data_IF_474092678531
#
_entry.id   IF_474092678531
#
_cell.length_a   1.000
_cell.length_b   1.000
_cell.length_c   1.000
_cell.angle_alpha   90.00
_cell.angle_beta   90.00
_cell.angle_gamma   90.00
#
_symmetry.space_group_name_H-M   'P 1'
#
loop_
_entity.id
_entity.type
_entity.pdbx_description
1 polymer ?
#
# COMPACT_ATOMS: atom_id res chain seq x y z
N UNK A 1 -9.51 3.53 -46.70
CA UNK A 1 -9.25 2.92 -45.61
C UNK A 1 -10.26 3.42 -44.17
N UNK A 2 -10.89 4.14 -43.99
CA UNK A 2 -11.42 4.97 -43.19
C UNK A 2 -12.85 4.63 -43.56
N UNK A 3 -13.49 4.38 -44.32
CA UNK A 3 -14.44 3.81 -44.75
C UNK A 3 -15.05 2.53 -44.61
N UNK A 4 -13.96 1.48 -44.51
CA UNK A 4 -14.07 0.44 -43.68
C UNK A 4 -14.38 -0.06 -41.97
N UNK A 5 -14.20 0.72 -41.61
CA UNK A 5 -14.08 0.73 -40.27
C UNK A 5 -15.56 1.61 -39.49
N UNK A 6 -16.07 2.34 -40.92
CA UNK A 6 -17.64 2.39 -40.66
C UNK A 6 -18.89 1.79 -40.88
N UNK A 7 -18.27 0.26 -41.85
CA UNK A 7 -19.25 -0.46 -42.01
C UNK A 7 -19.01 -1.93 -40.87
N UNK A 8 -18.24 -2.04 -39.94
CA UNK A 8 -18.33 -2.74 -38.64
C UNK A 8 -18.60 -2.48 -38.12
N UNK A 9 -19.61 -1.43 -37.46
CA UNK A 9 -20.43 -1.05 -36.55
C UNK A 9 -21.62 -0.86 -36.35
N UNK A 10 -22.44 -1.52 -37.21
CA UNK A 10 -23.49 -0.89 -37.23
C UNK A 10 -24.44 -2.42 -37.29
N UNK A 11 -23.90 -3.72 -37.02
CA UNK A 11 -24.71 -5.00 -36.64
C UNK A 11 -24.72 -5.34 -34.62
N UNK A 12 -25.43 -4.71 -34.29
CA UNK A 12 -25.82 -4.68 -33.04
C UNK A 12 -25.39 -3.75 -31.85
N UNK A 13 -25.35 -2.38 -32.90
CA UNK A 13 -24.99 -1.56 -31.46
C UNK A 13 -26.48 -1.34 -30.70
N UNK A 14 -26.13 -1.82 -29.50
CA UNK A 14 -27.00 -1.58 -28.06
C UNK A 14 -27.32 -0.38 -27.72
N UNK A 15 -28.89 -0.05 -27.97
CA UNK A 15 -29.24 1.10 -27.50
C UNK A 15 -29.65 1.69 -25.98
N UNK A 16 -28.27 2.04 -25.46
CA UNK A 16 -28.15 2.71 -24.80
C UNK A 16 -28.77 3.44 -23.89
N UNK A 17 -29.32 4.46 -24.98
CA UNK A 17 -30.55 5.49 -24.34
C UNK A 17 -31.52 5.15 -23.70
N UNK A 18 -32.19 3.78 -24.26
CA UNK A 18 -33.41 3.04 -24.04
C UNK A 18 -32.81 2.36 -22.50
N UNK A 19 -31.94 2.01 -22.46
CA UNK A 19 -31.73 1.09 -21.33
C UNK A 19 -31.61 2.04 -19.95
N UNK A 20 -31.48 3.42 -20.24
CA UNK A 20 -31.97 4.45 -18.84
C UNK A 20 -33.19 4.78 -19.43
N UNK A 21 -34.37 4.90 -20.07
CA UNK A 21 -35.80 4.99 -19.87
C UNK A 21 -36.68 3.61 -19.81
N UNK A 22 -35.72 2.71 -20.13
CA UNK A 22 -36.73 1.35 -19.38
C UNK A 22 -36.33 1.41 -17.38
N UNK A 23 -34.88 2.05 -17.07
CA UNK A 23 -35.13 2.26 -15.69
C UNK A 23 -35.52 3.33 -15.06
N UNK A 24 -36.12 4.30 -15.56
CA UNK A 24 -35.92 5.79 -14.85
C UNK A 24 -35.15 6.13 -14.34
N UNK A 25 -34.17 5.73 -14.99
CA UNK A 25 -32.78 6.54 -14.59
C UNK A 25 -32.10 7.98 -15.24
N UNK A 26 -32.85 9.13 -14.68
CA UNK A 26 -33.06 10.53 -15.19
C UNK A 26 -32.47 11.63 -14.02
N UNK A 27 -32.34 12.91 -14.56
CA UNK A 27 -31.44 13.92 -14.07
C UNK A 27 -33.23 14.42 -13.35
N UNK A 28 -32.61 15.23 -12.60
CA UNK A 28 -34.20 16.23 -11.98
C UNK A 28 -34.94 17.29 -12.63
N UNK A 29 -34.10 17.21 -14.30
CA UNK A 29 -35.02 18.04 -15.21
C UNK A 29 -35.11 17.13 -16.24
N UNK A 30 -35.74 15.98 -15.91
CA UNK A 30 -36.67 14.88 -16.32
C UNK A 30 -35.33 14.44 -18.25
N UNK A 31 -34.40 14.77 -18.06
CA UNK A 31 -33.43 14.40 -19.01
C UNK A 31 -32.64 12.86 -18.77
N UNK A 32 -32.49 12.05 -19.39
CA UNK A 32 -31.96 10.68 -19.46
C UNK A 32 -30.83 10.87 -20.03
N UNK A 33 -29.72 9.78 -19.14
CA UNK A 33 -28.13 9.74 -20.28
C UNK A 33 -28.21 10.13 -21.57
N UNK A 34 -27.53 10.59 -22.08
CA UNK A 34 -27.17 10.34 -23.49
C UNK A 34 -25.46 9.49 -23.78
N UNK A 35 -25.95 8.76 -24.16
CA UNK A 35 -24.49 8.03 -25.32
C UNK A 35 -23.70 8.47 -25.85
N UNK A 36 -22.39 8.94 -25.38
CA UNK A 36 -21.64 9.87 -26.37
C UNK A 36 -20.36 9.20 -26.99
N UNK A 37 -20.12 7.77 -26.67
CA UNK A 37 -19.34 6.74 -27.14
C UNK A 37 -18.70 5.65 -26.43
N UNK A 38 -17.71 4.60 -26.69
CA UNK A 38 -17.41 3.57 -26.38
C UNK A 38 -15.67 3.64 -27.13
N UNK A 39 -15.48 3.24 -25.86
CA UNK A 39 -13.79 2.44 -26.41
C UNK A 39 -13.45 0.95 -25.76
N UNK A 40 -11.99 0.83 -26.67
CA UNK A 40 -12.40 -1.02 -25.99
C UNK A 40 -10.78 -0.55 -25.81
N UNK A 41 -10.07 -1.64 -24.81
CA UNK A 41 -8.83 -1.80 -23.87
C UNK A 41 -8.69 -2.77 -23.63
N UNK A 42 -8.18 -3.62 -24.34
CA UNK A 42 -8.11 -5.15 -23.89
C UNK A 42 -9.61 -5.85 -23.75
N UNK A 43 -9.92 -6.53 -22.60
CA UNK A 43 -11.25 -7.00 -22.49
C UNK A 43 -11.79 -5.29 -21.68
N UNK A 44 -11.23 -4.10 -21.77
CA UNK A 44 -12.44 -3.85 -21.11
C UNK A 44 -12.93 -2.53 -21.98
N UNK A 45 -14.29 -2.11 -21.63
CA UNK A 45 -15.14 -1.13 -22.19
C UNK A 45 -15.47 -0.04 -21.75
N UNK A 46 -14.97 1.15 -22.36
CA UNK A 46 -14.96 2.47 -21.76
C UNK A 46 -16.59 3.12 -22.33
N UNK A 47 -17.33 3.01 -21.73
CA UNK A 47 -18.77 3.99 -22.20
C UNK A 47 -18.67 5.24 -21.55
N UNK A 48 -18.80 6.23 -22.61
CA UNK A 48 -19.33 7.58 -22.09
C UNK A 48 -20.16 8.03 -22.41
N UNK A 49 -20.96 9.02 -21.41
CA UNK A 49 -22.58 9.28 -21.23
C UNK A 49 -22.04 11.03 -20.99
N UNK A 50 -23.53 11.81 -21.51
CA UNK A 50 -23.89 12.85 -21.16
C UNK A 50 -24.68 13.00 -20.56
N UNK A 51 -24.30 13.41 -19.39
CA UNK A 51 -25.37 13.46 -17.76
C UNK A 51 -25.49 14.52 -17.24
N UNK A 52 -26.79 15.35 -16.91
CA UNK A 52 -27.35 16.24 -15.95
C UNK A 52 -26.60 15.47 -14.40
N UNK A 53 -26.85 13.93 -14.05
CA UNK A 53 -27.30 13.55 -13.03
C UNK A 53 -25.70 13.63 -12.67
N UNK A 54 -25.96 13.90 -10.92
CA UNK A 54 -24.54 13.51 -9.89
C UNK A 54 -23.83 12.23 -9.97
N UNK A 55 -22.58 12.29 -10.19
CA UNK A 55 -21.78 11.09 -10.14
C UNK A 55 -21.86 10.08 -8.58
N UNK A 56 -22.40 10.90 -7.84
CA UNK A 56 -22.59 9.68 -6.19
C UNK A 56 -24.12 9.06 -6.84
N UNK A 57 -25.55 9.75 -7.49
CA UNK A 57 -26.15 9.33 -8.01
C UNK A 57 -26.11 7.86 -8.84
N UNK A 58 -25.15 8.05 -9.54
CA UNK A 58 -24.66 7.00 -10.72
C UNK A 58 -23.90 5.83 -10.07
N UNK A 59 -23.19 6.23 -8.75
CA UNK A 59 -22.65 5.55 -8.09
C UNK A 59 -23.84 4.48 -7.29
N UNK A 60 -24.61 5.25 -6.39
CA UNK A 60 -25.27 4.38 -5.86
C UNK A 60 -26.82 3.55 -6.48
N UNK A 61 -27.10 3.78 -7.83
CA UNK A 61 -27.39 3.31 -8.59
C UNK A 61 -26.83 2.13 -9.24
N UNK A 62 -25.67 1.74 -8.89
CA UNK A 62 -24.41 0.86 -9.87
C UNK A 62 -25.21 -0.86 -10.37
N UNK A 63 -25.63 -1.25 -9.23
CA UNK A 63 -26.42 -2.47 -9.13
C UNK A 63 -27.41 -2.40 -10.72
N UNK A 64 -28.15 -1.56 -10.51
CA UNK A 64 -29.66 -1.25 -11.29
C UNK A 64 -29.10 -0.50 -12.89
N UNK A 65 -27.69 -0.23 -12.99
CA UNK A 65 -27.23 0.29 -14.27
C UNK A 65 -26.44 -0.82 -15.06
N UNK A 66 -25.55 -1.86 -14.06
CA UNK A 66 -25.26 -3.26 -14.56
C UNK A 66 -26.09 -3.95 -14.83
N UNK A 67 -27.20 -4.30 -14.48
CA UNK A 67 -28.33 -4.93 -14.70
C UNK A 67 -29.08 -4.49 -16.61
N UNK A 68 -29.65 -3.15 -16.29
CA UNK A 68 -30.07 -2.50 -17.64
C UNK A 68 -29.06 -2.51 -18.81
N UNK A 69 -27.74 -1.95 -18.52
CA UNK A 69 -26.63 -2.20 -19.75
C UNK A 69 -26.45 -3.44 -19.81
N UNK A 70 -26.59 -4.61 -19.24
CA UNK A 70 -26.43 -5.59 -19.36
C UNK A 70 -24.56 -5.52 -19.32
N UNK A 71 -23.66 -5.36 -18.08
CA UNK A 71 -22.31 -5.82 -17.98
C UNK A 71 -22.07 -5.11 -16.82
N UNK A 72 -21.02 -5.58 -16.04
CA UNK A 72 -20.07 -5.26 -14.79
C UNK A 72 -19.30 -4.01 -15.25
N UNK A 73 -19.92 -2.65 -14.06
CA UNK A 73 -19.21 -1.48 -13.68
C UNK A 73 -18.02 -1.48 -12.86
N UNK A 74 -16.77 -1.25 -13.36
CA UNK A 74 -15.88 -1.36 -12.55
C UNK A 74 -15.66 0.09 -11.98
N UNK A 75 -15.92 1.05 -12.92
CA UNK A 75 -15.29 2.38 -12.08
C UNK A 75 -16.06 2.93 -12.71
N UNK A 76 -16.67 3.93 -11.60
CA UNK A 76 -17.45 5.61 -12.61
C UNK A 76 -16.97 6.66 -12.21
N UNK A 77 -16.74 7.44 -13.16
CA UNK A 77 -15.69 8.69 -13.15
C UNK A 77 -16.32 9.57 -14.27
N UNK A 78 -15.98 11.21 -13.66
CA UNK A 78 -15.96 11.89 -14.71
C UNK A 78 -15.26 11.59 -15.58
N UNK A 79 -16.10 12.08 -17.16
CA UNK A 79 -14.87 12.15 -18.36
C UNK A 79 -13.87 13.34 -18.63
N UNK A 80 -14.49 13.89 -20.11
CA UNK A 80 -13.56 15.36 -19.79
C UNK A 80 -14.11 16.68 -19.04
N UNK A 81 -15.49 16.49 -19.17
CA UNK A 81 -15.98 17.41 -17.91
C UNK A 81 -16.84 17.18 -17.04
N UNK A 82 -17.73 17.51 -16.16
CA UNK A 82 -18.65 17.22 -15.47
C UNK A 82 -19.87 16.59 -15.59
N UNK A 83 -19.99 17.15 -17.05
CA UNK A 83 -21.45 16.65 -17.53
C UNK A 83 -20.89 15.39 -18.26
N UNK A 84 -20.00 14.91 -18.80
CA UNK A 84 -19.19 13.22 -18.97
C UNK A 84 -19.32 12.36 -17.78
N UNK A 85 -20.39 11.01 -18.26
CA UNK A 85 -19.78 10.55 -17.31
C UNK A 85 -18.85 8.63 -17.94
N UNK A 86 -18.00 8.88 -17.42
CA UNK A 86 -17.14 7.48 -18.19
C UNK A 86 -17.27 6.40 -17.15
N UNK A 87 -17.84 5.09 -17.40
CA UNK A 87 -17.99 3.95 -17.03
C UNK A 87 -16.73 3.25 -17.66
N UNK A 88 -15.93 2.60 -16.85
CA UNK A 88 -15.42 1.62 -17.21
C UNK A 88 -16.16 0.02 -17.07
N UNK A 89 -16.21 -0.65 -17.92
CA UNK A 89 -17.15 -1.89 -17.50
C UNK A 89 -16.35 -3.11 -18.63
N UNK A 90 -17.13 -4.27 -17.99
CA UNK A 90 -16.47 -5.53 -18.54
C UNK A 90 -17.63 -6.00 -19.08
N UNK A 91 -17.54 -7.20 -19.60
CA UNK A 91 -19.04 -7.98 -20.47
C UNK A 91 -19.36 -8.74 -19.41
N UNK A 92 -21.08 -9.11 -19.22
CA UNK A 92 -21.54 -9.55 -17.39
C UNK A 92 -20.99 -10.84 -17.69
N UNK A 93 -20.95 -11.80 -18.13
CA UNK A 93 -19.87 -13.04 -18.14
C UNK A 93 -19.00 -12.92 -17.95
N UNK A 94 -18.10 -12.00 -17.50
CA UNK A 94 -16.71 -12.10 -17.51
C UNK A 94 -16.71 -12.18 -15.76
N UNK A 95 -16.09 -13.15 -15.35
CA UNK A 95 -15.41 -13.52 -13.76
C UNK A 95 -14.16 -13.58 -13.76
N UNK A 96 -13.84 -13.32 -12.55
CA UNK A 96 -12.40 -12.78 -12.17
C UNK A 96 -11.92 -14.69 -11.90
N UNK A 97 -11.14 -15.39 -12.38
CA UNK A 97 -10.45 -16.45 -11.90
C UNK A 97 -10.72 -17.65 -11.16
N UNK A 98 -11.02 -18.08 -10.70
CA UNK A 98 -11.19 -18.64 -9.51
C UNK A 98 -10.00 -19.28 -8.94
N UNK A 99 -9.19 -20.17 -9.13
CA UNK A 99 -7.62 -20.48 -9.22
C UNK A 99 -6.19 -19.64 -10.31
N UNK A 100 -5.39 -19.25 -9.83
CA UNK A 100 -4.21 -18.54 -10.67
C UNK A 100 -2.79 -19.14 -10.04
N UNK A 101 -2.05 -20.10 -10.51
CA UNK A 101 -1.02 -20.65 -10.25
C UNK A 101 0.02 -19.06 -10.04
N UNK A 102 0.70 -19.69 -8.92
CA UNK A 102 2.10 -18.72 -8.70
C UNK A 102 2.79 -18.92 -10.45
N UNK A 103 3.60 -17.99 -10.87
CA UNK A 103 4.68 -18.24 -11.75
C UNK A 103 5.70 -17.26 -11.94
N UNK A 104 6.91 -17.05 -12.34
CA UNK A 104 8.20 -16.07 -11.96
C UNK A 104 7.55 -14.89 -12.52
N UNK A 105 6.82 -15.24 -14.00
CA UNK A 105 6.79 -13.87 -14.83
C UNK A 105 5.49 -12.79 -13.73
N UNK A 106 5.08 -12.94 -12.83
CA UNK A 106 4.48 -11.84 -11.72
C UNK A 106 5.34 -11.34 -10.72
N UNK A 107 6.64 -11.76 -10.37
CA UNK A 107 7.67 -11.41 -9.99
C UNK A 107 7.77 -10.23 -10.87
N UNK A 108 8.31 -9.09 -9.88
CA UNK A 108 8.14 -7.71 -10.33
C UNK A 108 9.60 -7.37 -10.51
N UNK A 109 10.44 -6.59 -11.74
CA UNK A 109 12.13 -6.85 -11.52
C UNK A 109 12.08 -5.31 -10.36
N UNK A 110 11.34 -4.63 -10.39
CA UNK A 110 11.57 -3.63 -9.17
C UNK A 110 11.50 -3.57 -7.65
N UNK A 111 12.74 -4.21 -7.23
CA UNK A 111 12.61 -4.27 -5.62
C UNK A 111 11.69 -3.54 -5.04
N UNK A 112 11.17 -4.02 -4.44
CA UNK A 112 10.22 -3.61 -2.93
C UNK A 112 8.77 -3.52 -4.46
N UNK A 113 8.08 -3.64 -5.00
CA UNK A 113 6.75 -3.94 -5.55
C UNK A 113 6.52 -5.59 -5.30
N UNK A 114 5.00 -5.48 -5.38
CA UNK A 114 5.47 -7.09 -4.74
C UNK A 114 3.73 -7.26 -5.59
N UNK A 115 3.49 -8.68 -5.74
CA UNK A 115 2.42 -8.53 -6.57
C UNK A 115 1.37 -9.90 -6.53
N UNK A 116 -0.29 -9.21 -5.64
CA UNK A 116 -0.98 -9.97 -5.32
C UNK A 116 -1.93 -10.86 -5.67
N UNK A 117 -1.81 -10.76 -6.98
CA UNK A 117 -2.92 -11.90 -8.17
C UNK A 117 -3.89 -10.84 -8.99
N UNK A 118 -4.50 -11.31 -9.75
CA UNK A 118 -5.51 -10.93 -10.79
C UNK A 118 -6.54 -10.73 -10.30
N UNK A 119 -7.34 -9.36 -10.65
CA UNK A 119 -9.01 -8.50 -10.40
C UNK A 119 -9.51 -8.44 -11.78
N UNK A 120 -10.75 -8.28 -11.73
CA UNK A 120 -11.45 -8.56 -12.81
C UNK A 120 -10.49 -6.97 -13.88
N UNK A 121 -10.08 -6.40 -13.84
CA UNK A 121 -9.27 -5.43 -14.75
C UNK A 121 -7.88 -5.58 -14.95
N UNK A 122 -7.10 -5.78 -14.16
CA UNK A 122 -5.54 -6.07 -14.31
C UNK A 122 -4.94 -6.96 -12.93
N UNK A 123 -3.48 -7.30 -12.99
CA UNK A 123 -2.93 -7.60 -12.02
C UNK A 123 -2.60 -6.95 -10.65
N UNK A 124 -2.75 -6.56 -9.76
CA UNK A 124 -2.92 -6.39 -8.56
C UNK A 124 -1.42 -6.28 -7.92
N UNK A 125 -0.88 -4.82 -7.94
CA UNK A 125 0.71 -4.68 -7.31
C UNK A 125 0.69 -3.91 -6.31
N UNK A 126 1.88 -3.61 -5.45
CA UNK A 126 2.01 -2.24 -5.03
C UNK A 126 3.30 -2.63 -4.21
N UNK A 127 3.16 -1.11 -3.63
CA UNK A 127 5.19 -0.35 -3.30
C UNK A 127 5.10 -0.40 -2.62
N UNK A 128 6.26 -1.22 -1.69
CA UNK A 128 6.45 -1.31 -0.33
C UNK A 128 6.99 0.33 0.23
N UNK A 129 7.65 1.35 -0.83
CA UNK A 129 8.23 2.14 -0.71
C UNK A 129 7.10 3.13 -0.05
N UNK A 130 5.85 3.39 -0.46
CA UNK A 130 4.31 3.68 -0.67
C UNK A 130 3.68 3.49 0.38
N UNK A 131 3.55 1.50 0.65
CA UNK A 131 2.77 1.62 1.87
C UNK A 131 3.49 0.30 2.05
N UNK A 132 4.54 0.81 3.42
CA UNK A 132 5.65 -0.22 3.81
C UNK A 132 4.90 -1.85 4.64
N UNK A 133 3.59 -1.67 5.28
CA UNK A 133 2.89 -2.60 5.74
C UNK A 133 1.76 -3.01 5.72
N UNK A 134 1.86 -4.86 5.67
CA UNK A 134 0.51 -5.75 4.73
C UNK A 134 -0.18 -5.68 6.13
N UNK A 135 -1.50 -6.20 6.17
CA UNK A 135 -2.52 -7.29 6.54
C UNK A 135 -3.11 -7.90 6.10
N UNK A 136 -3.15 -9.10 6.10
CA UNK A 136 -3.89 -9.91 5.61
C UNK A 136 -4.61 -11.03 6.36
N UNK A 137 -6.29 -10.65 6.21
CA UNK A 137 -7.39 -11.06 7.18
C UNK A 137 -7.94 -12.06 6.49
N UNK A 138 -8.87 -12.97 7.33
CA UNK A 138 -9.65 -14.13 6.46
C UNK A 138 -9.65 -15.14 7.35
N UNK A 139 -10.94 -15.70 7.65
CA UNK A 139 -11.43 -17.22 8.34
C UNK A 139 -10.37 -18.17 7.78
N UNK A 140 -10.70 -19.11 8.46
CA UNK A 140 -9.73 -20.82 8.21
C UNK A 140 -10.18 -21.29 6.94
N UNK A 141 -8.80 -21.55 5.98
CA UNK A 141 -9.11 -21.78 4.71
C UNK A 141 -9.26 -20.68 3.74
N UNK A 142 -9.36 -19.49 4.03
CA UNK A 142 -9.76 -18.62 2.91
C UNK A 142 -8.52 -17.96 2.00
N UNK A 143 -7.30 -18.71 2.48
CA UNK A 143 -5.94 -19.11 1.28
C UNK A 143 -5.10 -17.77 2.08
N UNK A 144 -5.43 -17.07 3.64
CA UNK A 144 -4.45 -16.19 4.21
C UNK A 144 -2.83 -16.46 4.06
N UNK A 145 -2.62 -17.81 4.75
CA UNK A 145 -1.32 -18.21 4.45
C UNK A 145 -0.80 -18.57 3.37
N UNK A 146 -1.36 -18.64 2.42
CA UNK A 146 -1.07 -18.83 0.96
C UNK A 146 -0.44 -17.43 0.34
N UNK A 147 -1.09 -16.98 0.29
CA UNK A 147 -0.78 -15.86 -0.12
C UNK A 147 0.00 -14.86 0.59
N UNK A 148 0.59 -15.17 2.13
CA UNK A 148 1.51 -14.42 2.87
C UNK A 148 2.54 -15.20 2.46
N UNK A 149 2.72 -16.79 2.15
CA UNK A 149 4.23 -17.66 1.95
C UNK A 149 4.22 -17.22 0.40
N UNK A 150 3.34 -16.53 -0.58
CA UNK A 150 3.55 -16.40 -1.82
C UNK A 150 4.58 -14.76 -2.11
N UNK A 151 3.79 -13.48 -1.30
CA UNK A 151 4.40 -12.51 -0.46
C UNK A 151 6.18 -12.59 -0.10
N UNK A 152 6.10 -13.50 0.51
CA UNK A 152 7.39 -13.81 1.68
C UNK A 152 8.03 -14.54 0.24
N UNK A 153 7.86 -15.12 -0.47
CA UNK A 153 8.88 -16.03 -1.66
C UNK A 153 9.07 -14.70 -2.17
N UNK A 154 8.02 -13.80 -3.13
CA UNK A 154 8.79 -12.84 -3.65
C UNK A 154 10.04 -11.85 -3.23
N UNK A 155 9.42 -11.37 -1.80
CA UNK A 155 10.71 -10.69 -0.83
C UNK A 155 11.79 -11.66 -1.09
N UNK A 156 12.23 -12.88 -0.94
CA UNK A 156 13.18 -13.50 -0.93
C UNK A 156 13.97 -13.11 -2.08
N UNK A 157 13.11 -13.31 -3.21
CA UNK A 157 14.01 -13.74 -4.47
C UNK A 157 14.49 -12.42 -5.28
N UNK A 158 13.81 -11.09 -4.60
CA UNK A 158 14.05 -9.74 -4.13
C UNK A 158 15.34 -9.51 -3.55
N UNK A 159 15.99 -10.61 -3.25
CA UNK A 159 16.99 -10.35 -1.85
C UNK A 159 16.27 -9.90 -0.59
N UNK A 160 15.71 -9.99 -0.12
CA UNK A 160 14.99 -9.45 1.22
C UNK A 160 15.86 -10.46 1.75
N UNK A 161 16.04 -10.01 3.68
CA UNK A 161 16.29 -10.79 4.74
C UNK A 161 15.12 -10.98 5.51
N UNK A 162 14.61 -12.02 5.37
CA UNK A 162 13.13 -12.53 6.04
C UNK A 162 13.35 -13.15 7.83
N UNK A 163 11.99 -12.59 8.61
CA UNK A 163 12.22 -12.90 10.03
C UNK A 163 10.57 -13.72 9.30
N UNK A 164 10.17 -15.24 10.15
CA UNK A 164 8.97 -15.48 10.12
C UNK A 164 8.61 -16.39 11.58
N UNK A 165 7.14 -15.40 11.68
CA UNK A 165 7.42 -15.93 13.47
C UNK A 165 5.59 -16.40 13.22
N UNK A 166 5.86 -17.77 13.73
CA UNK A 166 5.06 -18.96 14.08
C UNK A 166 4.80 -19.49 15.47
N UNK A 167 4.04 -18.98 16.03
CA UNK A 167 4.02 -19.85 17.54
C UNK A 167 3.02 -20.89 17.09
N UNK A 168 2.27 -21.22 16.45
CA UNK A 168 2.21 -22.99 16.22
C UNK A 168 2.91 -23.73 16.39
N UNK A 169 4.29 -23.64 16.72
CA UNK A 169 5.48 -24.65 16.07
C UNK A 169 5.89 -24.79 14.56
N UNK A 170 5.87 -23.74 13.89
CA UNK A 170 6.50 -23.56 13.29
C UNK A 170 5.39 -24.41 11.56
N UNK A 171 4.66 -24.48 12.04
CA UNK A 171 3.17 -25.48 10.73
C UNK A 171 3.13 -24.71 9.81
N UNK A 172 2.71 -23.17 9.74
CA UNK A 172 2.64 -22.26 8.41
C UNK A 172 4.49 -22.13 7.51
N UNK A 173 5.16 -21.53 8.46
CA UNK A 173 6.30 -21.23 8.02
C UNK A 173 7.33 -22.51 8.34
N UNK A 174 7.10 -24.11 7.55
CA UNK A 174 8.18 -25.11 7.88
C UNK A 174 9.47 -25.39 8.01
N UNK A 175 10.11 -26.06 7.90
CA UNK A 175 11.45 -26.55 7.61
C UNK A 175 12.11 -25.81 6.55
N UNK A 176 11.93 -26.15 4.99
CA UNK A 176 11.44 -25.84 3.97
C UNK A 176 11.90 -23.99 4.00
N UNK A 177 11.56 -23.08 5.12
CA UNK A 177 11.84 -21.72 5.05
C UNK A 177 12.86 -21.84 5.65
N UNK A 178 13.89 -22.20 6.39
CA UNK A 178 14.59 -22.13 7.41
C UNK A 178 15.79 -21.80 6.88
N UNK A 179 16.39 -22.33 5.24
CA UNK A 179 17.27 -21.87 4.54
C UNK A 179 16.88 -20.80 3.92
N UNK A 180 16.09 -20.10 4.06
CA UNK A 180 15.95 -18.87 3.54
C UNK A 180 15.67 -17.35 4.05
N UNK A 181 15.67 -17.69 5.78
CA UNK A 181 15.47 -17.03 6.93
C UNK A 181 14.92 -17.81 8.65
N UNK A 182 15.21 -16.89 9.44
CA UNK A 182 14.61 -17.21 10.31
C UNK A 182 13.32 -17.73 10.94
N UNK A 183 13.31 -18.75 11.00
CA UNK A 183 12.05 -19.02 11.55
C UNK A 183 11.66 -18.78 13.13
N UNK A 184 10.89 -18.47 13.95
CA UNK A 184 10.74 -17.84 14.99
C UNK A 184 9.50 -18.90 15.90
N UNK A 185 9.77 -19.79 16.62
CA UNK A 185 8.35 -20.19 17.27
C UNK A 185 8.44 -19.71 18.50
N UNK A 186 9.07 -18.84 19.64
CA UNK A 186 9.27 -18.44 20.86
C UNK A 186 9.09 -17.44 20.98
N UNK A 187 8.48 -16.74 22.18
CA UNK A 187 7.87 -15.43 22.02
C UNK A 187 9.33 -14.41 22.76
N UNK A 188 9.95 -15.55 23.27
CA UNK A 188 11.69 -14.98 23.60
C UNK A 188 12.79 -14.60 22.48
N UNK A 189 12.74 -15.16 21.88
CA UNK A 189 13.10 -15.04 20.46
C UNK A 189 12.60 -13.93 19.44
N UNK A 190 11.17 -13.91 19.94
CA UNK A 190 10.62 -12.72 18.95
C UNK A 190 10.61 -11.49 19.25
N UNK A 191 10.81 -11.27 20.75
CA UNK A 191 10.95 -10.05 21.26
C UNK A 191 12.43 -9.81 20.87
N UNK A 192 13.54 -10.76 20.76
CA UNK A 192 14.98 -10.06 20.87
C UNK A 192 15.18 -9.65 19.27
N UNK A 193 14.45 -10.39 18.48
CA UNK A 193 14.86 -10.02 16.80
C UNK A 193 14.04 -8.67 16.59
N UNK A 194 12.47 -8.50 17.22
CA UNK A 194 12.03 -7.39 17.29
C UNK A 194 12.85 -5.68 18.25
N UNK A 195 13.47 -6.86 18.99
CA UNK A 195 14.16 -5.30 19.86
C UNK A 195 15.76 -4.81 18.68
N UNK A 196 16.21 -6.01 18.06
CA UNK A 196 17.02 -5.78 17.32
C UNK A 196 16.63 -5.06 15.66
N UNK A 197 15.53 -5.59 15.41
CA UNK A 197 14.92 -4.56 14.08
C UNK A 197 15.12 -3.06 14.59
N UNK A 198 14.51 -3.13 15.79
CA UNK A 198 14.35 -1.37 16.24
C UNK A 198 15.39 -0.71 16.04
N UNK A 199 16.65 -1.43 17.01
CA UNK A 199 18.12 -1.09 16.77
C UNK A 199 18.34 -0.72 15.31
N UNK A 200 18.23 -1.84 14.08
CA UNK A 200 18.56 -1.25 12.92
C UNK A 200 17.64 -0.11 12.20
N UNK A 201 17.00 -0.45 12.17
CA UNK A 201 15.70 0.72 12.30
C UNK A 201 16.17 2.17 12.19
N UNK A 202 16.94 2.35 13.99
CA UNK A 202 17.31 3.32 14.41
C UNK A 202 18.38 4.03 13.97
N UNK A 203 19.37 2.84 13.76
CA UNK A 203 20.79 3.12 12.74
C UNK A 203 20.05 3.57 10.94
N UNK A 204 19.91 2.86 10.52
CA UNK A 204 19.54 3.37 9.03
C UNK A 204 18.90 4.69 9.26
N UNK A 205 17.83 4.84 10.13
CA UNK A 205 17.24 6.56 10.09
C UNK A 205 18.71 7.54 10.39
N UNK A 206 19.82 7.37 11.13
CA UNK A 206 21.06 7.93 10.89
C UNK A 206 21.92 7.73 9.83
N UNK A 207 22.19 6.99 9.39
CA UNK A 207 23.08 7.26 8.65
C UNK A 207 22.25 7.47 7.41
N UNK A 208 20.75 7.90 7.01
CA UNK A 208 19.74 8.22 5.74
C UNK A 208 20.45 9.84 6.26
N UNK A 209 20.10 10.21 7.83
CA UNK A 209 20.03 11.61 7.63
C UNK A 209 21.32 12.22 7.31
N UNK A 210 22.53 11.60 8.00
CA UNK A 210 24.16 11.70 7.57
C UNK A 210 24.52 11.76 6.72
N UNK A 211 23.55 10.63 5.45
CA UNK A 211 23.90 10.71 4.10
C UNK A 211 23.17 11.89 3.11
N UNK A 212 21.88 12.53 4.20
CA UNK A 212 21.08 13.19 3.48
C UNK A 212 20.29 12.89 2.29
N UNK A 213 20.05 10.94 2.38
CA UNK A 213 19.13 10.03 1.57
C UNK A 213 17.61 9.93 2.36
N UNK A 214 16.25 9.83 1.66
CA UNK A 214 15.22 9.68 2.31
C UNK A 214 14.66 8.54 2.30
N UNK A 215 15.39 7.70 1.76
CA UNK A 215 14.92 5.93 2.02
C UNK A 215 16.07 5.20 1.46
N UNK A 216 15.44 3.62 1.59
CA UNK A 216 16.45 2.69 1.36
C UNK A 216 16.94 2.90 -0.31
N UNK A 217 16.28 3.23 -1.34
CA UNK A 217 16.04 3.16 -2.89
C UNK A 217 17.52 4.03 -3.15
N UNK A 218 17.51 5.28 -2.36
CA UNK A 218 17.86 6.54 -2.60
C UNK A 218 19.51 6.17 -2.16
N UNK A 219 19.54 5.71 -1.04
CA UNK A 219 20.64 5.13 -0.50
C UNK A 219 21.47 4.23 -1.02
N UNK A 220 20.61 3.14 -1.67
CA UNK A 220 21.68 2.09 -2.51
C UNK A 220 22.34 2.60 -3.69
N UNK A 221 21.36 3.96 -4.23
CA UNK A 221 21.89 4.60 -5.24
C UNK A 221 22.92 4.81 -4.91
N UNK A 222 22.43 6.22 -3.96
CA UNK A 222 23.55 6.81 -3.59
C UNK A 222 25.19 6.40 -3.32
N UNK A 223 25.20 4.92 -2.87
CA UNK A 223 26.19 4.56 -2.31
C UNK A 223 26.52 3.54 -3.26
N UNK A 224 26.06 2.84 -4.15
CA UNK A 224 26.13 1.66 -5.01
C UNK A 224 25.90 1.03 -3.92
N UNK A 225 25.27 0.76 -2.76
CA UNK A 225 25.42 -0.72 -1.71
C UNK A 225 24.23 -0.99 -2.44
N UNK A 226 23.92 -2.57 -1.78
CA UNK A 226 22.99 -3.39 -1.93
C UNK A 226 22.06 -3.54 -0.16
N UNK A 227 21.96 -2.74 0.11
CA UNK A 227 21.29 -2.35 1.50
C UNK A 227 19.69 -3.37 1.36
N UNK A 228 19.68 -4.42 2.03
CA UNK A 228 18.67 -5.14 1.61
C UNK A 228 17.34 -4.87 2.23
N UNK A 229 16.04 -4.79 2.27
CA UNK A 229 14.97 -4.75 3.20
C UNK A 229 14.80 -5.80 3.48
N UNK A 230 13.81 -5.90 4.76
CA UNK A 230 13.31 -6.79 6.14
C UNK A 230 12.37 -6.92 6.05
N UNK A 231 12.06 -8.38 5.84
CA UNK A 231 10.55 -8.52 5.75
C UNK A 231 10.49 -9.44 7.40
N UNK A 232 8.83 -8.97 7.94
CA UNK A 232 9.16 -9.92 9.26
C UNK A 232 7.73 -10.22 8.65
N UNK A 233 7.48 -11.67 8.80
CA UNK A 233 6.24 -12.30 8.70
C UNK A 233 5.71 -12.97 9.57
N UNK A 234 4.17 -12.68 9.97
CA UNK A 234 3.23 -13.92 10.99
C UNK A 234 2.46 -14.01 10.71
N UNK A 235 2.35 -15.22 11.22
CA UNK A 235 0.84 -16.11 10.43
C UNK A 235 -0.30 -15.42 10.84
N UNK A 236 -0.56 -15.30 12.34
CA UNK A 236 -1.50 -14.98 13.38
C UNK A 236 -1.38 -13.95 14.27
N UNK A 237 -1.04 -12.48 14.16
CA UNK A 237 -1.32 -11.80 14.92
C UNK A 237 -1.70 -12.12 16.74
N UNK A 238 -2.89 -12.35 16.42
CA UNK A 238 -3.18 -12.82 17.54
C UNK A 238 -2.48 -13.69 18.83
N UNK A 239 -1.87 -14.79 18.59
CA UNK A 239 -0.66 -15.46 18.56
C UNK A 239 0.09 -14.30 19.70
N UNK A 240 0.41 -13.32 19.10
CA UNK A 240 1.69 -12.09 19.80
C UNK A 240 1.12 -11.35 20.96
N UNK A 241 -0.14 -10.83 20.38
CA UNK A 241 -0.75 -9.63 20.96
C UNK A 241 -1.67 -10.25 21.98
N UNK A 242 -2.82 -11.55 22.09
CA UNK A 242 -3.75 -11.37 22.89
C UNK A 242 -3.22 -11.39 24.43
N UNK A 243 -3.53 -11.18 25.43
CA UNK A 243 -2.99 -10.98 26.31
C UNK A 243 -4.30 -11.52 27.34
N UNK A 244 -5.46 -12.34 26.89
CA UNK A 244 -6.48 -12.91 27.37
C UNK A 244 -6.25 -14.26 27.87
N UNK A 245 -6.46 -14.42 29.08
CA UNK A 245 -6.17 -16.33 30.15
C UNK A 245 -4.44 -16.42 29.87
N UNK A 246 -3.36 -14.96 29.79
CA UNK A 246 -2.30 -14.99 29.92
C UNK A 246 -2.06 -14.65 31.68
N UNK A 247 -0.89 -15.32 32.23
CA UNK A 247 -0.83 -14.96 33.79
C UNK A 247 0.35 -13.61 33.38
N UNK A 248 -0.57 -12.84 34.65
CA UNK A 248 0.58 -12.00 35.21
C UNK A 248 1.91 -11.56 34.65
N UNK A 249 2.86 -12.14 34.83
CA UNK A 249 4.09 -12.61 34.64
C UNK A 249 4.58 -12.41 33.15
N UNK A 250 4.05 -13.04 32.35
CA UNK A 250 4.10 -12.92 31.36
C UNK A 250 3.13 -11.97 30.57
N UNK A 251 2.27 -11.51 30.91
CA UNK A 251 1.77 -9.86 30.20
C UNK A 251 2.46 -8.93 29.52
N UNK A 252 3.94 -9.16 30.73
CA UNK A 252 5.11 -7.98 30.38
C UNK A 252 5.63 -7.96 28.64
N UNK A 253 5.78 -9.58 28.23
CA UNK A 253 6.51 -10.14 27.07
C UNK A 253 5.52 -9.45 25.75
N UNK A 254 4.48 -9.89 26.15
CA UNK A 254 3.31 -9.21 25.50
C UNK A 254 3.15 -7.63 24.66
N UNK A 255 3.22 -7.02 25.83
CA UNK A 255 3.12 -5.85 26.16
C UNK A 255 4.74 -4.85 25.29
N UNK A 256 5.72 -5.52 25.39
CA UNK A 256 7.02 -5.25 24.65
C UNK A 256 7.01 -5.65 23.16
N UNK A 257 6.89 -7.23 22.62
CA UNK A 257 6.45 -7.13 21.55
C UNK A 257 5.53 -5.85 20.69
N UNK A 258 4.25 -5.77 21.47
CA UNK A 258 3.62 -4.92 20.65
C UNK A 258 4.21 -3.44 20.65
N UNK A 259 4.79 -3.21 21.93
CA UNK A 259 5.64 -2.10 21.37
C UNK A 259 6.65 -1.70 20.54
N UNK A 260 7.25 -2.74 20.34
CA UNK A 260 8.57 -2.94 19.33
C UNK A 260 7.76 -3.02 17.80
N UNK A 261 6.35 -3.62 17.48
CA UNK A 261 6.04 -4.01 16.83
C UNK A 261 5.41 -2.43 16.10
N UNK A 262 4.79 -1.75 17.27
CA UNK A 262 4.23 0.15 16.79
C UNK A 262 4.81 0.20 16.17
N UNK A 263 6.50 0.40 16.81
CA UNK A 263 7.34 1.03 16.98
C UNK A 263 7.98 0.86 15.46
N UNK A 264 8.10 -0.18 15.21
CA UNK A 264 8.61 -0.51 13.55
C UNK A 264 7.10 0.27 12.40
N UNK A 265 6.00 -0.35 13.07
CA UNK A 265 5.13 0.20 11.85
C UNK A 265 5.22 1.55 11.91
N UNK A 266 5.27 2.09 12.94
CA UNK A 266 5.48 3.73 12.56
C UNK A 266 6.62 4.47 12.05
N UNK A 267 7.67 3.71 12.37
CA UNK A 267 8.92 4.59 12.07
C UNK A 267 9.69 3.93 10.68
N UNK A 268 9.68 2.68 10.32
CA UNK A 268 10.12 2.06 9.39
C UNK A 268 9.87 1.80 7.73
N UNK A 269 9.44 2.31 7.81
CA UNK A 269 8.87 2.48 6.08
C UNK A 269 9.98 3.33 5.53
N UNK A 270 10.92 4.71 5.95
CA UNK A 270 12.43 4.82 5.01
C UNK A 270 13.37 3.71 4.80
N UNK A 271 13.26 3.09 6.09
CA UNK A 271 14.35 1.90 6.38
C UNK A 271 14.73 0.50 5.68
N UNK A 272 13.32 0.68 4.81
CA UNK A 272 12.88 -0.79 4.12
C UNK A 272 12.59 -2.11 4.99
N UNK A 273 12.30 -2.28 6.56
CA UNK A 273 11.83 -2.78 7.00
C UNK A 273 9.90 -3.15 7.00
N UNK A 274 9.81 -3.97 6.70
CA UNK A 274 8.46 -4.37 6.27
C UNK A 274 7.62 -5.41 6.90
N UNK A 275 6.40 -5.00 7.37
CA UNK A 275 5.68 -5.98 8.70
C UNK A 275 4.73 -6.54 7.54
N UNK A 276 4.56 -7.70 7.76
CA UNK A 276 3.41 -8.56 6.91
C UNK A 276 2.57 -9.70 8.53
N UNK A 277 1.09 -9.33 8.12
CA UNK A 277 0.78 -9.43 9.62
C UNK A 277 -0.55 -10.36 8.53
N UNK A 278 -0.46 -11.88 9.36
CA UNK A 278 -1.69 -12.21 9.35
C UNK A 278 -2.68 -12.01 10.83
N UNK A 279 -3.94 -12.46 10.46
CA UNK A 279 -4.93 -12.47 11.36
C UNK A 279 -6.48 -13.22 10.81
N UNK A 280 -6.35 -14.46 11.62
CA UNK A 280 -7.48 -15.43 10.88
C UNK A 280 -9.53 -14.75 12.25
N UNK A 281 -9.01 -14.24 13.29
CA UNK A 281 -9.99 -13.76 14.12
C UNK A 281 -10.02 -12.25 14.27
N UNK A 282 -9.96 -11.44 13.67
CA UNK A 282 -9.78 -9.69 13.72
C UNK A 282 -10.67 -9.51 15.13
N UNK A 283 -9.82 -9.25 16.27
CA UNK A 283 -10.11 -8.75 17.68
C UNK A 283 -9.82 -6.85 17.80
N UNK A 284 -10.67 -6.29 18.35
CA UNK A 284 -9.93 -4.93 18.05
C UNK A 284 -8.89 -5.00 19.29
N UNK A 285 -8.82 -5.41 20.31
CA UNK A 285 -8.30 -5.32 21.50
C UNK A 285 -6.55 -6.27 20.94
N UNK A 286 -6.44 -6.72 19.84
CA UNK A 286 -5.71 -7.46 18.92
C UNK A 286 -5.11 -6.80 17.98
N UNK A 287 -6.12 -6.13 16.92
CA UNK A 287 -5.63 -4.72 15.94
C UNK A 287 -5.89 -3.46 16.75
N UNK A 288 -5.22 -3.18 17.28
CA UNK A 288 -5.55 -1.70 18.23
C UNK A 288 -5.34 -1.02 17.18
N UNK A 289 -5.96 0.73 17.50
CA UNK A 289 -5.89 1.32 16.68
C UNK A 289 -3.99 2.35 16.27
N UNK A 290 -3.41 1.77 16.62
CA UNK A 290 -2.31 2.34 16.76
C UNK A 290 -1.44 1.03 15.85
N UNK A 291 -1.88 0.05 15.60
CA UNK A 291 -1.32 -0.72 14.76
C UNK A 291 -1.98 -0.65 13.62
N UNK A 292 -3.17 -0.74 13.97
CA UNK A 292 -4.26 -0.47 12.03
C UNK A 292 -4.23 0.59 11.50
N UNK A 293 -3.95 1.76 12.36
CA UNK A 293 -3.76 3.19 11.27
C UNK A 293 -2.02 2.84 10.40
N UNK A 294 -1.22 2.39 11.07
CA UNK A 294 0.34 2.36 10.28
C UNK A 294 0.19 1.01 9.45
N UNK A 295 -0.83 0.26 9.25
CA UNK A 295 -1.05 -0.58 8.00
C UNK A 295 -1.78 0.12 6.99
N UNK A 296 -1.51 0.55 5.99
CA UNK A 296 -2.55 0.92 4.85
C UNK A 296 -2.89 -0.03 4.51
N UNK A 297 -1.94 -0.95 3.64
CA UNK A 297 -2.54 -2.22 3.06
C UNK A 297 -3.67 -3.09 3.66
N UNK A 298 -4.31 -3.64 3.41
CA UNK A 298 -5.53 -4.42 4.34
C UNK A 298 -5.82 -5.44 2.97
N UNK A 299 -5.56 -6.61 3.02
CA UNK A 299 -6.22 -7.74 2.30
C UNK A 299 -7.16 -8.49 3.13
N UNK A 300 -8.10 -9.02 2.94
CA UNK A 300 -9.16 -9.24 3.40
C UNK A 300 -10.07 -10.48 2.48
N UNK A 301 -9.92 -11.98 3.32
CA UNK A 301 -9.95 -12.54 2.42
C UNK A 301 -12.02 -12.35 3.23
N UNK A 302 -13.09 -13.84 2.75
CA UNK A 302 -14.57 -13.49 3.42
C UNK A 302 -14.48 -13.89 5.27
N UNK A 303 -15.79 -12.84 5.63
CA UNK A 303 -16.05 -12.89 6.31
C UNK A 303 -17.26 -13.43 6.87
N UNK A 304 -17.45 -14.61 7.70
CA UNK A 304 -19.22 -14.34 8.13
C UNK A 304 -20.01 -13.30 8.75
N UNK A 305 -18.65 -12.48 10.00
CA UNK A 305 -18.68 -11.56 10.57
C UNK A 305 -18.84 -10.02 10.67
N UNK A 306 -19.81 -9.17 10.34
CA UNK A 306 -20.21 -7.66 9.67
C UNK A 306 -18.91 -7.46 10.62
N UNK A 307 -18.50 -7.37 12.20
CA UNK A 307 -17.91 -7.18 13.15
C UNK A 307 -16.05 -7.24 12.64
N UNK A 308 -16.32 -8.16 12.68
CA UNK A 308 -14.57 -8.89 11.42
C UNK A 308 -14.10 -7.87 10.23
N UNK A 309 -15.20 -7.58 9.26
CA UNK A 309 -15.31 -7.18 8.23
C UNK A 309 -14.86 -5.59 8.70
N UNK A 310 -15.80 -4.97 9.38
CA UNK A 310 -14.91 -3.69 9.93
C UNK A 310 -14.03 -3.46 10.81
N UNK A 311 -13.90 -4.33 11.56
CA UNK A 311 -12.29 -4.52 12.08
C UNK A 311 -11.06 -4.30 11.11
N UNK A 312 -11.59 -5.02 10.19
CA UNK A 312 -10.07 -4.78 9.04
C UNK A 312 -10.42 -3.72 7.98
N UNK A 313 -11.56 -3.75 7.63
CA UNK A 313 -11.23 -2.84 6.25
C UNK A 313 -12.21 -1.45 6.55
N UNK A 314 -13.21 -1.55 7.88
CA UNK A 314 -13.67 -0.12 8.16
C UNK A 314 -15.00 -0.41 6.90
N UNK A 315 -15.51 -1.45 6.60
CA UNK A 315 -16.83 -1.12 6.28
C UNK A 315 -17.08 -2.85 5.92
N UNK A 316 -18.08 -3.28 5.68
CA UNK A 316 -18.86 -4.88 5.45
C UNK A 316 -18.65 -5.18 4.38
N UNK A 317 -17.98 -4.86 3.48
CA UNK A 317 -17.74 -5.55 1.78
C UNK A 317 -17.02 -6.93 2.26
N UNK A 318 -16.26 -7.51 3.04
CA UNK A 318 -15.79 -9.13 3.29
C UNK A 318 -16.82 -9.76 2.92
N UNK A 319 -18.30 -9.57 4.01
CA UNK A 319 -19.25 -10.61 3.85
C UNK A 319 -19.94 -10.88 3.08
N UNK A 320 -19.54 -9.81 1.49
CA UNK A 320 -20.15 -10.05 0.09
C UNK A 320 -19.19 -10.78 -0.20
N UNK A 321 -18.05 -11.47 -0.41
CA UNK A 321 -16.95 -11.80 -1.27
C UNK A 321 -17.94 -13.14 -1.14
N UNK A 322 -17.60 -13.97 -2.38
CA UNK A 322 -18.08 -15.44 -2.55
C UNK A 322 -17.18 -16.38 -2.15
N UNK A 323 -17.69 -17.21 -1.47
CA UNK A 323 -16.81 -18.54 -0.86
C UNK A 323 -15.87 -19.13 -1.79
N UNK A 324 -15.12 -18.55 -2.11
CA UNK A 324 -13.86 -19.43 -3.38
C UNK A 324 -12.86 -18.55 -2.28
N UNK A 325 -11.85 -20.23 -2.50
CA UNK A 325 -10.40 -19.85 -1.67
C UNK A 325 -8.97 -18.89 -2.68
N UNK A 326 -8.69 -17.95 -2.01
CA UNK A 326 -7.80 -17.52 -2.68
C UNK A 326 -8.61 -16.12 -3.24
N UNK A 327 -9.95 -15.73 -2.52
CA UNK A 327 -11.05 -14.49 -3.08
C UNK A 327 -10.46 -13.49 -1.80
N UNK A 328 -9.88 -12.12 -2.72
CA UNK A 328 -9.85 -11.20 -1.41
C UNK A 328 -9.91 -9.83 -1.65
N UNK A 329 -10.44 -9.01 -0.85
CA UNK A 329 -10.45 -7.53 -1.14
C UNK A 329 -9.20 -7.44 -0.98
N UNK A 330 -8.77 -6.13 -1.93
CA UNK A 330 -7.21 -5.52 -1.49
C UNK A 330 -7.90 -3.82 -1.10
N UNK A 331 -7.73 -2.89 -0.43
CA UNK A 331 -8.00 -1.89 0.39
C UNK A 331 -6.89 -1.39 0.60
N UNK A 332 -6.51 0.12 -0.30
CA UNK A 332 -5.68 1.06 0.18
C UNK A 332 -6.36 2.70 -0.10
N UNK A 333 -6.61 3.17 1.10
CA UNK A 333 -7.34 4.70 1.07
C UNK A 333 -8.89 4.43 1.36
N UNK A 334 -9.23 4.28 0.18
CA UNK A 334 -10.95 4.36 -0.28
C UNK A 334 -11.40 3.73 -0.97
N UNK A 335 -10.25 2.82 -1.71
CA UNK A 335 -10.76 2.27 -2.67
C UNK A 335 -10.11 0.70 -2.01
N UNK A 336 -11.36 -0.34 -3.12
CA UNK A 336 -11.65 -1.63 -2.73
C UNK A 336 -11.30 -2.26 -3.96
N UNK A 337 -10.41 -3.40 -4.15
CA UNK A 337 -10.48 -4.00 -4.96
C UNK A 337 -10.55 -5.64 -5.08
N UNK A 338 -11.46 -6.23 -6.05
CA UNK A 338 -12.20 -7.88 -5.18
C UNK A 338 -11.31 -8.61 -6.96
N UNK A 339 -10.18 -9.76 -6.35
CA UNK A 339 -8.90 -9.92 -6.74
C UNK A 339 -8.98 -11.84 -6.55
N UNK A 340 -8.62 -12.59 -7.23
CA UNK A 340 -7.99 -13.67 -7.46
C UNK A 340 -6.43 -14.05 -6.26
N UNK A 341 -6.28 -14.05 -5.72
CA UNK A 341 -4.48 -14.08 -5.08
C UNK A 341 -3.96 -15.42 -5.66
N UNK A 342 -2.83 -15.23 -6.24
CA UNK A 342 -1.96 -16.80 -6.60
C UNK A 342 -2.32 -17.80 -5.34
N UNK A 343 -1.96 -19.33 -6.12
CA UNK A 343 -2.02 -20.26 -5.33
C UNK A 343 0.05 -20.29 -5.41
N UNK A 344 0.22 -20.66 -4.30
CA UNK A 344 1.64 -20.94 -3.91
C UNK A 344 2.00 -21.81 -3.18
N UNK A 345 2.37 -22.95 -4.12
CA UNK A 345 2.72 -24.71 -3.66
C UNK A 345 4.00 -24.78 -3.31
N UNK A 346 4.33 -24.64 -2.11
CA UNK A 346 5.61 -25.03 -1.38
C UNK A 346 6.43 -25.92 -1.81
N UNK A 347 5.93 -27.09 -2.16
CA UNK A 347 6.85 -28.30 -2.63
C UNK A 347 7.36 -28.34 -3.92
N UNK A 348 6.67 -27.24 -5.04
CA UNK A 348 6.51 -27.37 -6.06
C UNK A 348 7.36 -25.95 -7.07
N UNK A 349 7.02 -24.67 -6.00
CA UNK A 349 7.62 -23.37 -6.07
C UNK A 349 8.94 -22.79 -5.24
N UNK A 350 8.88 -23.57 -4.26
CA UNK A 350 10.46 -23.26 -3.45
C UNK A 350 11.70 -24.05 -4.38
N UNK A 351 12.77 -23.29 -4.44
CA UNK A 351 14.29 -23.57 -5.16
C UNK A 351 15.06 -23.06 -4.66
N UNK A 352 16.42 -22.96 -4.46
CA UNK A 352 17.89 -22.69 -4.06
C UNK A 352 17.58 -21.01 -4.88
N UNK A 353 17.66 -19.90 -4.25
CA UNK A 353 18.17 -18.85 -4.62
C UNK A 353 18.96 -18.72 -3.38
N UNK A 354 20.30 -18.11 -3.97
CA UNK A 354 21.53 -17.96 -3.67
C UNK A 354 20.86 -15.99 -2.55
N UNK A 355 20.77 -16.27 -1.58
CA UNK A 355 20.30 -14.93 -0.90
C UNK A 355 21.66 -14.70 -0.20
N UNK A 356 22.12 -13.90 -0.33
CA UNK A 356 23.28 -13.29 0.35
C UNK A 356 22.63 -12.84 1.39
N UNK A 357 22.81 -13.83 2.61
CA UNK A 357 21.80 -13.50 4.35
C UNK A 357 23.26 -13.38 4.83
N UNK A 358 24.13 -12.01 4.25
CA UNK A 358 24.69 -11.18 5.60
C UNK A 358 24.22 -11.89 6.85
N UNK A 359 25.17 -11.91 7.63
CA UNK A 359 25.12 -12.71 8.95
C UNK A 359 24.33 -12.40 9.58
N UNK A 360 23.15 -13.62 9.85
CA UNK A 360 22.16 -12.92 10.97
C UNK A 360 22.17 -11.61 11.72
N UNK A 361 21.54 -11.06 12.10
CA UNK A 361 21.32 -10.17 13.01
C UNK A 361 21.50 -10.42 14.50
N UNK A 362 22.83 -10.92 14.97
CA UNK A 362 23.51 -11.27 16.25
C UNK A 362 23.34 -10.28 17.45
N UNK A 363 23.93 -9.54 16.63
CA UNK A 363 24.26 -7.73 17.47
C UNK A 363 23.74 -6.98 16.42
N UNK A 364 23.43 -5.56 17.43
CA UNK A 364 23.02 -4.61 15.81
C UNK A 364 24.56 -4.26 15.14
N UNK A 365 24.67 -3.76 13.94
CA UNK A 365 26.06 -3.79 13.29
C UNK A 365 26.51 -2.92 13.27
N UNK A 366 27.60 -3.18 13.69
CA UNK A 366 28.52 -1.68 13.62
C UNK A 366 28.81 -1.27 12.62
N UNK A 367 28.30 -0.43 11.76
CA UNK A 367 28.84 0.27 10.79
C UNK A 367 29.73 0.74 10.70
N UNK A 368 30.88 0.32 9.79
CA UNK A 368 32.00 1.66 10.03
C UNK A 368 31.41 2.28 9.35
N UNK A 369 30.97 3.75 8.95
CA UNK A 369 30.72 4.55 8.51
C UNK A 369 32.14 5.10 7.25
N UNK A 370 31.83 4.50 6.17
CA UNK A 370 32.88 5.03 5.03
C UNK A 370 33.53 6.12 5.64
N UNK A 371 34.85 6.32 6.09
CA UNK A 371 35.57 7.40 5.57
C UNK A 371 35.55 8.36 4.38
N UNK A 372 34.26 8.88 3.92
CA UNK A 372 34.24 9.59 2.64
C UNK A 372 34.55 11.07 3.32
N UNK A 373 36.27 11.52 2.97
CA UNK A 373 36.67 13.07 3.55
C UNK A 373 35.45 14.04 2.69
N UNK A 374 34.84 14.61 3.90
CA UNK A 374 33.94 15.42 3.51
C UNK A 374 35.00 16.92 3.11
N UNK A 375 34.63 17.19 1.29
CA UNK A 375 35.29 18.35 1.49
C UNK A 375 34.90 19.32 2.14
N UNK A 376 35.62 19.84 3.13
CA UNK A 376 35.41 21.08 4.22
C UNK A 376 35.74 21.98 3.10
N UNK A 377 34.16 22.62 2.70
CA UNK A 377 34.41 23.94 1.98
C UNK A 377 35.08 25.54 2.92
N UNK A 378 36.38 25.34 2.39
CA UNK A 378 37.44 26.93 2.96
C UNK A 378 36.18 27.89 2.57
N UNK A 379 35.83 28.67 3.63
CA UNK A 379 35.13 29.58 3.87
C UNK A 379 36.55 30.55 3.79
N UNK A 380 36.12 30.91 2.23
CA UNK A 380 37.27 32.08 2.10
C UNK A 380 36.73 33.49 2.63
N UNK A 381 37.05 34.01 3.71
CA UNK A 381 36.59 35.14 4.31
C UNK A 381 36.73 36.43 2.97
N UNK A 382 35.83 37.07 2.59
CA UNK A 382 36.24 38.30 1.67
C UNK A 382 35.69 39.57 2.93
N UNK A 383 36.25 40.13 3.02
CA UNK A 383 36.01 40.92 4.02
C UNK A 383 35.93 42.16 2.87
N UNK A 384 34.38 42.78 3.29
CA UNK A 384 33.78 43.41 2.86
C UNK A 384 34.09 45.26 3.69
N UNK A 385 34.36 45.85 3.35
CA UNK A 385 34.68 47.18 3.26
C UNK A 385 33.27 47.33 4.01
N UNK A 386 33.26 48.10 5.14
CA UNK A 386 31.99 48.83 5.74
C UNK A 386 32.11 50.30 5.32
N UNK A 387 31.23 50.94 4.56
CA UNK A 387 31.12 52.21 4.53
C UNK A 387 29.88 52.77 5.69
N UNK A 388 30.17 53.56 5.79
CA UNK A 388 29.02 54.22 7.35
C UNK A 388 28.23 55.04 6.10
N UNK A 389 26.90 54.88 6.60
CA UNK A 389 26.16 55.62 6.76
C UNK A 389 24.85 55.92 7.71
N UNK A 390 25.17 56.94 8.49
CA UNK A 390 24.35 57.25 10.38
C UNK A 390 23.15 57.14 10.03
N UNK A 391 21.90 56.47 11.04
CA UNK A 391 20.83 57.40 11.31
C UNK A 391 20.36 56.45 12.79
N UNK A 392 20.55 56.75 13.51
CA UNK A 392 19.81 57.17 14.89
C UNK A 392 18.33 55.77 15.51
N UNK A 393 19.35 55.81 16.87
CA UNK A 393 18.54 54.96 17.70
C UNK A 393 17.09 55.28 18.31
N UNK A 394 16.11 54.53 18.18
CA UNK A 394 15.19 54.35 19.41
C UNK A 394 15.00 52.64 19.84
N UNK A 395 15.64 53.35 21.10
CA UNK A 395 15.38 52.48 22.45
C UNK A 395 13.61 51.84 22.37
N UNK A 396 13.39 50.69 22.57
CA UNK A 396 12.61 50.63 23.77
C UNK A 396 12.83 49.20 24.34
N UNK A 397 12.53 49.08 25.53
CA UNK A 397 12.64 48.10 26.61
C UNK A 397 12.58 46.64 26.88
N UNK A 398 13.00 45.70 27.44
CA UNK A 398 13.12 44.31 27.34
C UNK A 398 12.18 43.77 28.58
N UNK A 399 11.47 43.17 28.47
CA UNK A 399 10.34 42.34 29.15
C UNK A 399 10.50 40.50 29.00
N UNK A 400 10.85 40.50 29.86
CA UNK A 400 11.24 38.48 29.80
C UNK A 400 10.51 37.97 29.76
N UNK A 401 9.79 37.34 29.32
CA UNK A 401 8.65 35.81 29.82
C UNK A 401 9.76 34.62 29.13
N UNK A 402 9.62 33.20 29.90
CA UNK A 402 10.04 31.97 29.58
C UNK A 402 9.65 31.16 28.73
N UNK A 403 10.30 30.37 28.63
CA UNK A 403 10.19 29.39 27.29
C UNK A 403 9.21 28.36 26.83
N UNK A 404 8.70 28.06 25.78
CA UNK A 404 8.69 26.84 25.05
C UNK A 404 8.28 26.33 24.17
N UNK A 405 9.68 25.39 23.40
CA UNK A 405 9.87 25.13 22.66
C UNK A 405 8.85 24.58 21.58
N UNK A 406 8.21 25.27 20.40
CA UNK A 406 7.58 25.03 19.25
C UNK A 406 8.30 24.20 18.44
N UNK A 407 8.11 23.23 18.02
CA UNK A 407 8.71 22.17 17.01
C UNK A 407 7.60 22.79 15.86
N UNK A 408 8.27 24.16 14.77
CA UNK A 408 7.77 24.85 13.94
C UNK A 408 8.07 23.71 12.54
N UNK A 409 6.98 22.83 12.19
CA UNK A 409 6.79 22.67 10.81
C UNK A 409 6.08 23.87 9.73
N UNK A 410 7.76 23.83 9.21
CA UNK A 410 6.94 24.93 7.75
C UNK A 410 6.20 24.58 7.02
N UNK A 411 4.95 25.46 7.33
CA UNK A 411 4.38 24.85 5.62
C UNK A 411 4.64 25.27 4.30
N UNK A 412 4.92 24.40 3.48
CA UNK A 412 5.46 24.67 2.33
C UNK A 412 4.81 25.70 1.18
N UNK A 413 3.49 26.06 2.03
CA UNK A 413 2.88 27.46 1.19
C UNK A 413 2.92 28.78 1.74
N UNK A 414 3.89 29.02 2.45
CA UNK A 414 3.90 30.11 3.56
C UNK A 414 4.43 31.06 2.28
N UNK A 415 4.01 32.13 2.38
CA UNK A 415 4.33 33.58 1.49
C UNK A 415 3.50 33.25 -0.02
N UNK A 416 3.34 31.98 -0.17
CA UNK A 416 2.46 32.49 -1.56
C UNK A 416 1.14 33.09 -1.64
N UNK A 417 0.48 33.59 -2.66
CA UNK A 417 -0.55 34.21 -3.11
C UNK A 417 -1.38 32.93 -3.60
N UNK A 418 -3.02 33.15 -4.22
CA UNK A 418 -4.23 32.12 -4.46
C UNK A 418 -3.29 31.33 -5.40
N UNK A 419 -3.09 31.70 -6.51
CA UNK A 419 -2.33 31.41 -7.56
C UNK A 419 -1.40 30.89 -7.77
N UNK A 420 -0.42 31.26 -7.04
CA UNK A 420 0.85 30.74 -6.69
C UNK A 420 0.40 29.16 -5.72
N UNK A 421 -0.28 29.41 -5.14
CA UNK A 421 -0.61 27.86 -4.47
C UNK A 421 -1.19 26.74 -5.58
N UNK A 422 -2.17 27.37 -6.33
CA UNK A 422 -3.04 26.70 -7.43
C UNK A 422 -2.11 25.96 -8.32
N UNK A 423 -1.20 26.58 -9.07
CA UNK A 423 0.15 26.23 -9.39
C UNK A 423 0.68 25.52 -9.25
N UNK A 424 1.49 25.94 -7.95
CA UNK A 424 2.20 24.47 -7.05
C UNK A 424 1.45 23.51 -6.79
N UNK A 425 0.09 23.18 -6.40
CA UNK A 425 -0.66 22.38 -5.94
C UNK A 425 -0.74 21.06 -7.46
N UNK A 426 -1.15 22.14 -8.79
CA UNK A 426 -1.26 21.10 -10.12
C UNK A 426 -0.05 20.86 -10.33
N UNK A 427 1.28 21.52 -10.16
CA UNK A 427 2.52 20.83 -10.16
C UNK A 427 3.08 19.75 -9.66
N UNK A 428 2.01 19.67 -8.53
CA UNK A 428 2.32 18.30 -7.50
C UNK A 428 1.08 17.26 -7.68
N UNK A 429 0.05 17.70 -8.69
CA UNK A 429 -0.65 17.00 -9.08
C UNK A 429 -0.04 16.47 -10.36
N UNK A 430 0.41 16.93 -11.56
CA UNK A 430 1.04 16.51 -12.48
C UNK A 430 2.09 15.61 -12.08
N UNK A 431 3.11 15.88 -11.25
CA UNK A 431 4.05 15.31 -11.09
C UNK A 431 3.37 13.51 -10.30
N UNK A 432 2.26 13.53 -9.54
CA UNK A 432 1.19 12.57 -9.29
C UNK A 432 1.05 11.83 -10.60
N UNK A 433 0.67 12.73 -11.19
CA UNK A 433 0.06 11.80 -12.47
C UNK A 433 0.89 10.82 -13.41
N UNK A 434 2.61 11.91 -13.28
CA UNK A 434 3.31 11.14 -14.35
C UNK A 434 3.88 10.42 -13.43
N UNK A 435 3.74 9.58 -12.53
CA UNK A 435 4.02 8.85 -11.37
C UNK A 435 3.27 7.58 -11.46
N UNK A 436 2.08 8.21 -11.99
CA UNK A 436 1.19 6.82 -12.26
C UNK A 436 0.40 6.24 -13.78
N UNK A 437 1.34 6.89 -14.93
CA UNK A 437 0.50 6.59 -16.00
C UNK A 437 1.69 6.15 -16.97
N UNK A 438 2.98 6.07 -16.62
CA UNK A 438 3.88 6.14 -17.71
C UNK A 438 5.04 4.62 -17.14
N UNK A 439 4.99 4.19 -17.84
CA UNK A 439 5.38 2.40 -17.78
C UNK A 439 4.46 1.62 -17.39
N UNK A 440 3.34 0.87 -17.75
CA UNK A 440 2.88 -0.39 -17.89
C UNK A 440 2.00 -0.67 -19.33
#
# INVERSE_FOLDING_TARGET
PVIYLFLIGQTGQKNYDKCFEDIGFKGKNGKFPKYAGSSKEGKKILLFFQSTIPLSEWRSSRERLETALDCSIIKIENGRNKRTVKLTTLPSDYKIPTMVKWSEEYLNDKNGVLTLGISALDTISFNLNRVPHVLVAGETGSGKSVILRCLLWQMIEQGARVYMIDFKGGVEFGKQYEQYGEVITERERALQVLDLLVKENEYRLHVFRDLEVKNLDEYNKKTRQNLCRIGVFTDELAEMLDKKGVAKEEKQIYEQIEGKLSTLARLSRATGINLFMGVQRPDANVLTGQIKNNIPVRISGRFADKTASEIVLGNTDAVNLPDIKGRFLYKVGNETIEFQSFYFDDETMLHEVCVDQGEMLTEAPVYKVPEHKIPVRKNENKKAEVVRSGRKEKKVTAVKTSGEEKNSYEDPFVGMNSREIEEEMRRMDEEDLNLNFGDF
#
